data_IF_140926168820
#
_entry.id   IF_140926168820
#
_cell.length_a   1.000
_cell.length_b   1.000
_cell.length_c   1.000
_cell.angle_alpha   90.00
_cell.angle_beta   90.00
_cell.angle_gamma   90.00
#
_symmetry.space_group_name_H-M   'P 1'
#
loop_
_entity.id
_entity.type
_entity.pdbx_description
1 polymer ?
#
# COMPACT_ATOMS: atom_id res chain seq x y z
N UNK A 1 28.89 4.79 6.54
CA UNK A 1 28.32 3.32 6.86
C UNK A 1 27.29 3.60 5.05
N UNK A 2 27.42 2.63 4.41
CA UNK A 2 26.97 1.94 3.27
C UNK A 2 25.66 1.34 3.58
N UNK A 3 24.60 1.74 3.50
CA UNK A 3 22.85 0.98 4.51
C UNK A 3 22.59 1.02 2.87
N UNK A 4 22.28 -0.70 2.60
CA UNK A 4 21.65 -1.43 1.30
C UNK A 4 20.14 -1.69 2.24
N UNK A 5 19.59 -1.38 1.16
CA UNK A 5 17.83 -1.49 1.13
C UNK A 5 17.16 -2.04 -0.13
N UNK A 6 15.79 -2.59 0.27
CA UNK A 6 15.52 -3.91 -0.74
C UNK A 6 14.30 -3.71 -0.89
N UNK A 7 13.31 -3.05 -0.38
CA UNK A 7 11.88 -2.82 -0.03
C UNK A 7 11.47 -1.88 -1.32
N UNK A 8 10.37 -1.35 -1.58
CA UNK A 8 9.85 -0.02 -2.40
C UNK A 8 10.21 0.86 -1.37
N UNK A 9 8.94 0.67 -0.24
CA UNK A 9 8.70 1.55 0.96
C UNK A 9 9.76 2.20 1.32
N UNK A 10 10.50 0.96 1.38
CA UNK A 10 12.14 1.95 2.09
C UNK A 10 12.60 2.66 1.45
N UNK A 11 12.85 2.49 0.18
CA UNK A 11 13.47 3.17 -0.76
C UNK A 11 13.30 4.75 -0.61
N UNK A 12 11.57 3.96 -0.86
CA UNK A 12 10.95 5.98 -1.12
C UNK A 12 11.35 6.58 0.08
N UNK A 13 11.41 5.90 1.19
CA UNK A 13 11.87 6.70 2.46
C UNK A 13 12.86 7.52 2.14
N UNK A 14 14.09 6.67 2.13
CA UNK A 14 14.90 7.08 2.11
C UNK A 14 14.86 7.92 0.96
N UNK A 15 14.46 8.09 0.08
CA UNK A 15 14.56 9.51 -1.10
C UNK A 15 14.15 10.51 -0.72
N UNK A 16 12.64 10.19 0.25
CA UNK A 16 12.21 11.16 0.99
C UNK A 16 12.96 12.26 1.61
N UNK A 17 13.50 11.56 2.63
CA UNK A 17 14.30 12.11 3.44
C UNK A 17 15.72 12.63 3.00
N UNK A 18 16.12 12.59 1.68
CA UNK A 18 17.50 12.60 1.04
C UNK A 18 18.51 11.89 2.01
N UNK A 19 18.67 10.41 1.80
CA UNK A 19 19.39 9.84 1.98
C UNK A 19 19.67 8.42 1.57
N UNK A 20 19.26 9.10 -0.16
CA UNK A 20 19.40 7.99 -1.28
C UNK A 20 20.47 7.40 -1.71
N UNK A 21 21.98 8.09 -1.39
CA UNK A 21 23.22 8.00 -1.49
C UNK A 21 23.53 6.38 -0.41
N UNK A 22 22.83 6.41 0.46
CA UNK A 22 23.25 4.90 1.25
C UNK A 22 22.49 3.84 0.35
N UNK A 23 21.79 4.00 -0.79
CA UNK A 23 21.08 2.63 -1.00
C UNK A 23 21.95 2.29 -1.95
N UNK A 24 22.41 1.12 -2.13
CA UNK A 24 23.17 -0.12 -3.29
C UNK A 24 22.71 -0.77 -3.59
N UNK A 25 21.51 -1.00 -3.88
CA UNK A 25 20.61 -1.64 -4.31
C UNK A 25 19.22 -1.97 -4.02
N UNK A 26 18.28 -2.39 -4.75
CA UNK A 26 16.88 -2.13 -4.90
C UNK A 26 16.51 -3.32 -6.12
N UNK A 27 15.32 -3.72 -5.17
CA UNK A 27 14.56 -4.43 -5.96
C UNK A 27 13.89 -4.49 -7.03
N UNK A 28 13.54 -5.09 -8.22
CA UNK A 28 13.26 -5.30 -9.54
C UNK A 28 11.82 -4.75 -9.50
N UNK A 29 11.16 -4.62 -8.75
CA UNK A 29 9.52 -4.50 -8.71
C UNK A 29 9.90 -3.18 -7.72
N UNK A 30 10.58 -2.30 -7.77
CA UNK A 30 10.58 -0.72 -6.93
C UNK A 30 10.34 0.08 -8.31
N UNK A 31 9.33 0.78 -8.60
CA UNK A 31 8.35 1.90 -9.09
C UNK A 31 8.56 3.22 -8.67
N UNK A 32 9.00 3.34 -7.28
CA UNK A 32 9.20 4.68 -6.36
C UNK A 32 10.41 4.63 -5.53
N UNK A 33 10.33 5.94 -5.50
CA UNK A 33 10.10 7.22 -7.07
C UNK A 33 10.95 6.68 -8.27
N UNK A 34 10.85 6.99 -9.08
CA UNK A 34 11.21 6.61 -10.54
C UNK A 34 12.67 6.92 -11.13
N UNK A 35 13.26 7.94 -10.40
CA UNK A 35 15.02 7.93 -10.64
C UNK A 35 15.75 6.55 -9.38
N UNK A 36 14.74 6.07 -9.21
CA UNK A 36 15.22 4.93 -8.27
C UNK A 36 16.02 3.60 -8.93
N UNK A 37 15.12 3.63 -9.84
CA UNK A 37 15.20 2.63 -11.57
C UNK A 37 16.38 2.79 -11.95
N UNK A 38 16.93 3.91 -12.32
CA UNK A 38 17.49 4.56 -13.07
C UNK A 38 18.93 4.77 -12.22
N UNK A 39 18.99 5.06 -11.55
CA UNK A 39 20.42 5.12 -10.57
C UNK A 39 20.36 4.18 -10.01
N UNK A 40 20.01 3.26 -9.30
CA UNK A 40 20.26 1.87 -8.60
C UNK A 40 20.18 0.86 -9.05
N UNK A 41 21.36 -0.23 -8.97
CA UNK A 41 21.29 -1.83 -9.54
C UNK A 41 19.85 -2.09 -8.89
N UNK A 42 19.12 -3.51 -9.74
CA UNK A 42 18.45 -4.20 -9.08
C UNK A 42 19.43 -5.39 -8.90
N UNK A 43 19.02 -5.55 -7.70
CA UNK A 43 20.26 -6.85 -7.13
C UNK A 43 19.23 -7.91 -7.03
N UNK A 44 17.78 -7.78 -6.76
CA UNK A 44 17.12 -8.87 -6.72
C UNK A 44 15.11 -9.16 -7.39
N UNK A 45 14.52 -10.10 -6.92
CA UNK A 45 12.94 -9.57 -6.86
C UNK A 45 12.40 -9.87 -6.12
N UNK A 46 10.88 -9.80 -6.16
CA UNK A 46 10.31 -9.82 -4.67
C UNK A 46 10.56 -10.95 -4.00
N UNK A 47 10.27 -12.20 -4.77
CA UNK A 47 10.37 -13.55 -3.39
C UNK A 47 11.25 -14.43 -4.20
N UNK A 48 12.00 -14.19 -5.10
CA UNK A 48 13.29 -14.99 -5.74
C UNK A 48 14.29 -14.14 -5.62
N UNK A 49 15.63 -14.72 -4.90
CA UNK A 49 16.90 -13.75 -4.62
C UNK A 49 17.91 -14.39 -5.10
N UNK A 50 18.74 -13.98 -5.92
CA UNK A 50 20.16 -14.13 -6.19
C UNK A 50 21.13 -13.47 -5.02
N UNK A 51 21.77 -14.11 -3.81
CA UNK A 51 21.94 -14.05 -2.81
C UNK A 51 23.34 -13.24 -3.51
N UNK A 52 24.30 -13.97 -4.54
CA UNK A 52 25.22 -13.77 -4.86
C UNK A 52 25.25 -11.96 -5.53
N UNK A 53 24.64 -11.70 -6.19
CA UNK A 53 23.58 -10.28 -6.95
C UNK A 53 23.60 -9.06 -5.34
N UNK A 54 22.91 -9.56 -4.65
CA UNK A 54 23.28 -8.89 -3.22
C UNK A 54 24.00 -9.06 -2.59
N UNK A 55 25.43 -9.65 -2.40
CA UNK A 55 26.15 -9.55 -1.33
C UNK A 55 27.49 -8.83 -2.64
N UNK A 56 27.31 -9.00 -3.83
CA UNK A 56 28.32 -8.24 -5.04
C UNK A 56 28.06 -6.93 -4.79
N UNK A 57 27.19 -6.26 -4.26
CA UNK A 57 27.39 -4.59 -3.74
C UNK A 57 27.46 -4.88 -2.36
N UNK A 58 27.83 -5.24 -1.66
CA UNK A 58 28.40 -5.42 -0.42
C UNK A 58 27.69 -4.78 0.85
N UNK A 59 26.23 -5.58 1.28
CA UNK A 59 25.61 -4.41 2.46
C UNK A 59 26.15 -4.60 3.45
N UNK A 60 26.01 -3.42 4.42
CA UNK A 60 26.53 -3.71 5.35
C UNK A 60 24.88 -4.03 6.55
N UNK A 61 23.55 -3.41 5.46
CA UNK A 61 22.46 -3.87 6.41
C UNK A 61 21.64 -4.21 5.52
N UNK A 62 20.58 -4.92 5.06
CA UNK A 62 19.59 -5.45 4.31
C UNK A 62 18.07 -5.18 4.77
N UNK A 63 17.68 -4.27 4.11
CA UNK A 63 15.73 -4.37 4.93
C UNK A 63 14.94 -5.12 3.86
N UNK A 64 14.29 -5.82 4.79
CA UNK A 64 13.06 -6.86 3.83
C UNK A 64 11.72 -6.93 4.31
N UNK A 65 10.54 -7.09 3.69
CA UNK A 65 8.95 -6.89 3.88
C UNK A 65 8.74 -8.32 3.88
N UNK A 66 7.69 -8.47 4.86
CA UNK A 66 6.68 -9.53 5.17
C UNK A 66 7.59 -11.00 5.28
N UNK A 67 6.84 -11.95 5.28
CA UNK A 67 7.14 -13.05 5.80
C UNK A 67 7.25 -13.60 4.53
N UNK A 68 7.34 -13.51 3.20
CA UNK A 68 7.29 -13.50 1.95
C UNK A 68 8.44 -13.78 1.76
N UNK A 69 9.71 -12.57 2.01
CA UNK A 69 10.78 -12.83 2.04
C UNK A 69 12.03 -13.16 3.42
N UNK A 70 11.13 -14.46 3.85
CA UNK A 70 11.50 -15.02 5.23
C UNK A 70 12.65 -16.38 4.71
N UNK A 71 12.85 -16.45 3.15
CA UNK A 71 13.89 -17.41 2.80
C UNK A 71 15.09 -16.56 2.74
N UNK A 72 14.72 -15.60 1.86
CA UNK A 72 15.67 -14.42 1.33
C UNK A 72 16.76 -13.96 2.74
N UNK A 73 15.87 -13.60 3.74
CA UNK A 73 16.41 -13.07 4.74
C UNK A 73 17.23 -14.49 5.81
N UNK A 74 16.97 -15.68 5.55
CA UNK A 74 17.39 -16.39 6.17
C UNK A 74 18.88 -16.77 5.52
N UNK A 75 18.80 -16.98 4.38
CA UNK A 75 19.82 -17.05 3.41
C UNK A 75 21.12 -15.98 3.40
N UNK A 76 21.09 -14.54 3.51
CA UNK A 76 21.41 -13.63 3.87
C UNK A 76 22.24 -13.53 5.49
N UNK A 77 21.25 -13.94 6.07
CA UNK A 77 21.51 -14.16 7.76
C UNK A 77 22.91 -15.52 7.55
N UNK A 78 22.68 -16.84 7.27
CA UNK A 78 23.20 -17.59 6.92
C UNK A 78 24.85 -16.61 5.86
N UNK A 79 24.63 -15.90 4.81
CA UNK A 79 25.81 -15.46 4.31
C UNK A 79 26.51 -14.09 5.70
N UNK A 80 26.39 -13.98 6.72
CA UNK A 80 26.50 -12.95 7.48
C UNK A 80 26.55 -11.21 6.80
N UNK A 81 25.43 -11.27 6.35
CA UNK A 81 24.93 -10.11 6.40
C UNK A 81 23.37 -9.80 7.00
N UNK A 82 23.52 -8.56 8.02
CA UNK A 82 22.58 -7.72 8.97
C UNK A 82 21.42 -7.60 8.05
N UNK A 83 20.14 -8.31 8.69
CA UNK A 83 18.53 -8.27 7.92
C UNK A 83 17.77 -7.38 8.85
N UNK A 84 17.19 -6.53 8.79
CA UNK A 84 15.90 -6.15 9.50
C UNK A 84 14.76 -5.96 8.71
N UNK A 85 13.80 -7.06 9.11
CA UNK A 85 12.44 -7.54 8.05
C UNK A 85 11.50 -6.54 9.34
N UNK A 86 11.20 -5.80 7.76
CA UNK A 86 9.95 -4.94 8.27
C UNK A 86 8.50 -5.70 8.02
N UNK A 87 7.06 -5.48 9.01
CA UNK A 87 6.16 -6.03 8.25
C UNK A 87 4.87 -5.47 9.07
N UNK A 88 5.11 -4.22 8.31
CA UNK A 88 3.94 -3.47 9.25
C UNK A 88 2.49 -3.49 8.00
N UNK A 89 1.32 -3.45 8.36
CA UNK A 89 0.16 -3.90 8.54
C UNK A 89 -1.07 -2.70 8.33
N UNK A 90 -0.47 -1.65 8.97
CA UNK A 90 -1.63 -0.44 9.62
C UNK A 90 -0.92 0.73 9.28
N UNK A 91 -1.65 1.63 9.53
CA UNK A 91 -1.52 3.20 8.75
C UNK A 91 -0.20 3.38 9.87
N UNK A 92 -0.20 3.43 11.42
CA UNK A 92 0.38 3.29 12.47
C UNK A 92 1.90 2.83 12.13
N UNK A 93 1.99 1.52 11.57
CA UNK A 93 2.86 0.72 11.82
C UNK A 93 3.84 1.01 10.36
N UNK A 94 3.17 1.90 9.80
CA UNK A 94 3.69 2.68 8.56
C UNK A 94 4.47 3.73 8.84
N UNK A 95 3.83 4.39 9.51
CA UNK A 95 4.86 5.86 9.95
C UNK A 95 5.68 5.35 11.46
N UNK A 96 5.56 4.36 12.13
CA UNK A 96 6.98 3.33 12.71
C UNK A 96 7.79 3.06 12.05
N UNK A 97 7.96 2.15 10.79
CA UNK A 97 8.77 1.92 9.84
C UNK A 97 9.75 3.02 9.45
N UNK A 98 9.01 4.15 9.14
CA UNK A 98 9.23 5.67 8.94
C UNK A 98 10.48 6.16 9.61
N UNK A 99 10.16 5.94 11.25
CA UNK A 99 11.16 6.27 12.23
C UNK A 99 12.14 5.88 12.51
N UNK A 100 12.16 4.30 12.21
CA UNK A 100 12.76 3.15 12.57
C UNK A 100 14.02 3.14 11.50
N UNK A 101 13.39 3.11 9.97
CA UNK A 101 14.75 3.87 8.93
C UNK A 101 14.98 4.73 9.40
N UNK A 102 15.12 6.28 9.74
CA UNK A 102 15.39 7.53 10.13
C UNK A 102 16.57 7.10 11.14
N UNK A 103 16.68 6.16 12.51
CA UNK A 103 17.13 5.26 13.34
C UNK A 103 18.35 5.34 12.94
N UNK A 104 18.03 3.61 12.00
CA UNK A 104 18.71 3.30 11.33
C UNK A 104 19.96 4.08 10.37
N UNK A 105 19.72 5.04 10.01
CA UNK A 105 20.77 5.57 8.65
C UNK A 105 20.77 6.70 9.56
N UNK A 106 20.47 6.97 10.97
CA UNK A 106 21.32 8.14 11.46
C UNK A 106 20.67 9.82 11.69
N UNK A 107 19.36 9.81 10.55
CA UNK A 107 18.65 10.71 10.05
C UNK A 107 17.17 10.82 10.62
N UNK A 108 17.42 11.07 12.04
CA UNK A 108 15.72 10.57 13.07
C UNK A 108 15.42 11.92 12.55
N UNK A 109 15.81 12.88 12.74
CA UNK A 109 15.31 14.32 12.65
C UNK A 109 14.38 14.59 11.42
N UNK A 110 14.92 14.36 9.91
CA UNK A 110 14.38 13.90 8.81
C UNK A 110 13.43 13.20 8.83
N UNK A 111 13.38 12.22 9.45
CA UNK A 111 12.07 10.96 9.19
C UNK A 111 11.16 11.29 10.28
N UNK A 112 11.46 12.09 11.48
CA UNK A 112 10.69 12.80 12.25
C UNK A 112 9.55 13.60 11.86
N UNK A 113 10.64 14.96 10.85
CA UNK A 113 9.62 15.42 9.95
C UNK A 113 8.75 15.26 9.22
N UNK A 114 8.91 13.98 7.75
CA UNK A 114 8.06 13.09 7.32
C UNK A 114 7.21 12.55 8.00
N UNK A 115 7.30 11.92 9.18
CA UNK A 115 6.09 11.82 10.16
C UNK A 115 5.06 12.82 10.09
N UNK A 116 5.77 13.91 10.74
CA UNK A 116 4.62 14.84 11.32
C UNK A 116 4.13 15.31 10.10
N UNK A 117 4.64 15.06 8.58
CA UNK A 117 3.60 15.74 7.51
C UNK A 117 2.92 15.08 7.04
N UNK A 118 2.84 13.35 7.28
CA UNK A 118 2.08 12.52 6.67
C UNK A 118 0.47 12.31 7.74
N UNK A 119 1.25 12.67 9.42
CA UNK A 119 0.24 12.46 10.49
C UNK A 119 -0.84 13.70 10.40
N UNK A 120 -0.11 15.18 9.60
CA UNK A 120 -0.82 16.33 9.27
C UNK A 120 -1.87 16.38 8.24
N UNK A 121 -1.25 15.34 7.21
CA UNK A 121 -2.39 14.90 5.92
C UNK A 121 -3.57 13.96 6.35
N UNK A 122 -2.93 12.73 7.21
CA UNK A 122 -4.07 12.33 7.49
C UNK A 122 -5.46 13.15 8.86
N UNK A 123 -4.88 14.13 9.55
CA UNK A 123 -6.09 14.59 10.24
C UNK A 123 -6.64 15.73 9.51
N UNK A 124 -6.29 16.27 8.18
CA UNK A 124 -6.95 17.08 7.41
C UNK A 124 -7.81 16.31 6.78
N UNK A 125 -7.30 15.11 6.22
CA UNK A 125 -7.96 13.90 5.60
C UNK A 125 -9.62 13.46 6.74
N UNK A 126 -9.11 13.54 7.57
CA UNK A 126 -10.33 13.30 8.47
C UNK A 126 -10.98 14.44 9.00
N UNK A 127 -10.84 15.79 8.31
CA UNK A 127 -11.72 17.02 8.62
C UNK A 127 -12.44 17.29 7.78
N UNK A 128 -11.89 17.37 6.33
CA UNK A 128 -12.73 16.94 5.28
C UNK A 128 -14.11 15.96 5.14
N UNK A 129 -13.48 14.55 5.83
CA UNK A 129 -14.33 13.28 5.37
C UNK A 129 -15.63 13.56 6.57
N UNK A 130 -15.11 14.14 7.72
CA UNK A 130 -16.33 14.79 8.68
C UNK A 130 -17.11 15.50 8.39
N UNK A 131 -16.61 16.43 8.00
CA UNK A 131 -17.41 17.69 7.08
C UNK A 131 -18.25 17.52 5.79
N UNK A 132 -17.91 16.65 5.23
CA UNK A 132 -18.56 15.91 4.11
C UNK A 132 -20.08 14.64 4.92
N UNK A 133 -19.57 14.15 6.01
CA UNK A 133 -19.97 13.28 6.81
C UNK A 133 -21.57 14.42 7.27
N UNK A 134 -21.00 14.99 7.65
CA UNK A 134 -22.16 16.06 8.57
C UNK A 134 -22.69 16.81 7.18
N UNK A 135 -22.34 16.87 6.29
CA UNK A 135 -23.66 17.60 4.80
C UNK A 135 -24.28 16.52 4.54
N UNK A 136 -23.69 14.98 4.44
CA UNK A 136 -24.92 13.85 3.41
C UNK A 136 -25.75 13.00 5.03
N UNK A 137 -24.84 13.07 5.93
CA UNK A 137 -25.72 12.37 7.15
C UNK A 137 -25.29 10.82 6.88
N UNK A 138 -24.24 10.46 6.30
CA UNK A 138 -23.92 8.95 5.95
C UNK A 138 -22.40 8.93 5.99
N UNK A 139 -21.88 7.90 5.61
CA UNK A 139 -20.78 7.21 5.33
C UNK A 139 -21.06 6.31 3.75
N UNK A 140 -20.28 6.66 2.36
CA UNK A 140 -19.88 5.86 1.31
C UNK A 140 -20.01 4.55 1.82
N UNK A 141 -20.66 3.11 1.36
CA UNK A 141 -19.94 2.14 1.23
C UNK A 141 -19.60 1.70 0.47
N UNK A 142 -18.01 1.26 0.75
CA UNK A 142 -16.85 1.14 -0.33
C UNK A 142 -16.45 -0.58 -0.41
N UNK A 143 -16.34 -1.14 -1.72
CA UNK A 143 -15.59 -2.29 -2.18
C UNK A 143 -14.83 -1.69 -2.61
N UNK A 144 -13.58 -2.53 -1.88
CA UNK A 144 -11.88 -2.05 -2.52
C UNK A 144 -11.61 -3.63 -2.98
N UNK A 145 -11.30 -4.12 -4.29
CA UNK A 145 -10.78 -5.21 -4.49
C UNK A 145 -8.98 -5.12 -5.44
N UNK A 146 -8.45 -6.05 -4.54
CA UNK A 146 -7.06 -6.21 -4.54
C UNK A 146 -7.23 -6.64 -5.72
N UNK A 147 -7.47 -7.38 -6.22
CA UNK A 147 -7.36 -8.69 -6.86
C UNK A 147 -8.85 -9.19 -7.44
N UNK A 148 -8.94 -9.70 -9.26
CA UNK A 148 -10.41 -9.84 -9.87
C UNK A 148 -10.97 -11.28 -9.71
N UNK A 149 -10.02 -12.36 -10.11
CA UNK A 149 -9.86 -13.39 -9.44
C UNK A 149 -8.65 -14.11 -9.50
N UNK A 150 -8.96 -14.99 -8.10
CA UNK A 150 -10.21 -14.84 -7.40
C UNK A 150 -10.52 -13.23 -6.65
N UNK A 151 -11.39 -12.68 -6.20
CA UNK A 151 -11.74 -11.48 -5.92
C UNK A 151 -11.49 -11.32 -4.48
N UNK A 152 -10.22 -10.72 -3.96
CA UNK A 152 -9.68 -10.04 -2.80
C UNK A 152 -10.05 -8.72 -2.24
N UNK A 153 -10.29 -8.71 -1.25
CA UNK A 153 -10.73 -7.93 -0.47
C UNK A 153 -9.90 -6.76 0.02
N UNK A 154 -9.54 -5.55 0.53
CA UNK A 154 -8.53 -4.94 0.94
C UNK A 154 -7.82 -5.40 2.19
N UNK A 155 -6.80 -5.18 2.00
CA UNK A 155 -5.92 -5.36 3.42
C UNK A 155 -6.22 -4.74 4.06
N UNK A 156 -5.88 -4.56 5.12
CA UNK A 156 -5.76 -4.03 6.76
C UNK A 156 -5.56 -1.85 6.49
N UNK A 157 -3.99 -1.62 5.76
CA UNK A 157 -4.12 -0.22 5.52
C UNK A 157 -4.71 0.33 4.96
N UNK A 158 -5.24 -0.10 3.76
CA UNK A 158 -6.11 0.48 2.53
C UNK A 158 -7.64 0.46 3.39
N UNK A 159 -8.16 -0.39 4.03
CA UNK A 159 -9.33 -0.46 4.63
C UNK A 159 -9.40 0.77 6.10
N UNK A 160 -8.36 0.96 6.51
CA UNK A 160 -7.99 1.97 7.43
C UNK A 160 -8.29 3.45 6.83
N UNK A 161 -7.12 3.35 5.13
CA UNK A 161 -7.36 4.80 4.68
C UNK A 161 -8.81 5.19 3.70
N UNK A 162 -9.47 3.59 3.94
CA UNK A 162 -11.23 4.37 3.24
C UNK A 162 -11.65 4.73 4.19
N UNK A 163 -11.54 4.45 5.93
CA UNK A 163 -11.79 5.20 6.92
C UNK A 163 -11.13 6.20 7.19
N UNK A 164 -10.20 6.57 7.01
CA UNK A 164 -9.61 7.94 7.27
C UNK A 164 -10.73 8.95 6.55
N UNK A 165 -10.46 8.40 5.07
CA UNK A 165 -11.54 9.36 4.15
C UNK A 165 -12.91 9.43 4.21
N UNK A 166 -12.93 8.64 5.29
CA UNK A 166 -14.80 8.80 5.84
C UNK A 166 -15.47 7.78 4.65
N UNK A 167 -14.89 7.25 4.36
CA UNK A 167 -15.78 5.91 3.88
C UNK A 167 -16.04 4.49 4.28
N UNK A 168 -16.84 3.62 4.34
CA UNK A 168 -16.90 2.36 5.01
C UNK A 168 -16.77 1.39 4.34
N UNK A 169 -15.51 0.66 4.72
CA UNK A 169 -15.19 -0.73 4.03
C UNK A 169 -16.15 -2.26 4.08
N UNK A 170 -16.93 -2.42 3.55
CA UNK A 170 -17.77 -3.46 3.75
C UNK A 170 -17.70 -4.31 4.05
N UNK A 171 -16.26 -4.71 3.65
CA UNK A 171 -15.36 -6.43 4.55
C UNK A 171 -14.03 -5.76 5.08
N UNK A 172 -14.68 -5.08 6.23
CA UNK A 172 -13.34 -4.35 7.15
C UNK A 172 -13.15 -6.02 8.08
N UNK A 173 -14.22 -6.37 8.30
CA UNK A 173 -14.00 -8.08 9.20
C UNK A 173 -13.10 -8.53 8.17
N UNK A 174 -12.88 -9.07 7.21
CA UNK A 174 -11.86 -9.39 6.72
C UNK A 174 -10.32 -8.56 6.55
N UNK A 175 -10.60 -7.46 6.36
CA UNK A 175 -9.14 -6.90 6.18
C UNK A 175 -8.03 -7.04 7.22
N UNK A 176 -8.54 -7.47 8.84
CA UNK A 176 -7.59 -7.56 9.42
C UNK A 176 -6.48 -8.73 9.35
N UNK A 177 -6.87 -9.43 8.45
CA UNK A 177 -6.26 -10.75 7.84
C UNK A 177 -5.04 -10.57 6.81
N UNK A 178 -3.88 -10.87 7.11
CA UNK A 178 -2.40 -10.19 6.69
C UNK A 178 -2.50 -10.75 5.22
N UNK A 179 -2.54 -12.12 4.84
CA UNK A 179 -2.02 -12.85 3.94
C UNK A 179 -3.68 -12.38 2.82
N UNK A 180 -3.65 -12.48 1.67
CA UNK A 180 -4.11 -12.03 0.53
C UNK A 180 -5.35 -13.46 0.49
N UNK A 181 -5.09 -14.67 0.83
CA UNK A 181 -5.89 -16.05 0.66
C UNK A 181 -7.04 -16.01 1.55
N UNK A 182 -6.69 -15.23 2.69
CA UNK A 182 -7.79 -15.13 4.02
C UNK A 182 -8.66 -14.16 3.69
N UNK A 183 -8.48 -13.29 2.40
CA UNK A 183 -9.64 -12.32 2.33
C UNK A 183 -9.83 -12.75 0.70
N UNK A 184 -9.78 -13.61 0.15
CA UNK A 184 -11.12 -14.17 -1.15
C UNK A 184 -12.23 -14.26 -0.80
N UNK A 185 -12.99 -13.58 -1.20
CA UNK A 185 -14.38 -14.24 -1.12
C UNK A 185 -14.68 -15.34 -1.80
N UNK A 186 -15.07 -16.32 -1.15
CA UNK A 186 -16.08 -17.66 -1.65
C UNK A 186 -16.85 -17.68 -2.69
N UNK A 187 -18.03 -16.22 -2.61
CA UNK A 187 -19.15 -16.04 -3.09
C UNK A 187 -18.86 -14.20 -3.55
N UNK A 188 -18.61 -14.13 -4.81
CA UNK A 188 -18.76 -12.78 -5.43
C UNK A 188 -20.19 -11.88 -4.96
N UNK A 189 -21.25 -12.69 -5.01
CA UNK A 189 -22.48 -12.78 -4.75
C UNK A 189 -22.47 -11.54 -3.07
N UNK A 190 -21.46 -11.79 -2.15
CA UNK A 190 -21.49 -11.09 -0.95
C UNK A 190 -21.54 -9.66 -1.11
N UNK A 191 -20.94 -9.25 -2.81
CA UNK A 191 -20.40 -7.73 -3.01
C UNK A 191 -22.14 -7.21 -3.24
N UNK A 192 -22.80 -8.28 -3.71
CA UNK A 192 -24.05 -7.49 -3.93
C UNK A 192 -24.95 -7.25 -3.10
N UNK A 193 -25.09 -8.48 -2.14
CA UNK A 193 -26.04 -8.35 -1.00
C UNK A 193 -25.28 -7.31 0.18
N UNK A 194 -24.22 -6.54 -0.07
CA UNK A 194 -23.24 -6.09 0.79
C UNK A 194 -23.60 -4.21 -0.42
N UNK A 195 -24.24 -4.49 -1.05
CA UNK A 195 -24.49 -3.36 -1.77
C UNK A 195 -23.79 -1.60 -2.01
N UNK A 196 -22.15 -1.81 -2.22
CA UNK A 196 -21.51 -0.98 -2.23
C UNK A 196 -21.92 0.38 -2.74
N UNK A 197 -22.26 1.86 -2.21
CA UNK A 197 -21.72 3.01 -3.12
C UNK A 197 -20.95 3.07 -4.18
N UNK A 198 -19.57 2.33 -4.01
CA UNK A 198 -18.73 2.60 -5.09
C UNK A 198 -17.88 1.81 -4.72
N UNK A 199 -16.90 1.06 -5.74
CA UNK A 199 -16.05 0.13 -5.52
C UNK A 199 -14.78 0.55 -6.55
N UNK A 200 -13.56 0.42 -5.75
CA UNK A 200 -12.36 0.62 -6.04
C UNK A 200 -11.53 -0.70 -6.66
N UNK A 201 -10.82 -0.74 -7.80
CA UNK A 201 -10.21 -1.79 -8.21
C UNK A 201 -8.70 -1.65 -8.26
N UNK A 202 -7.80 -2.32 -7.36
CA UNK A 202 -6.21 -1.91 -7.23
C UNK A 202 -5.84 -3.29 -7.92
N UNK A 203 -5.65 -3.83 -9.11
CA UNK A 203 -5.36 -5.06 -9.59
C UNK A 203 -3.77 -4.75 -9.97
N UNK A 204 -2.80 -5.51 -8.99
CA UNK A 204 -1.68 -6.07 -8.93
C UNK A 204 -0.81 -5.89 -10.26
N UNK A 205 -0.22 -5.27 -10.87
CA UNK A 205 0.49 -5.59 -11.98
C UNK A 205 -0.38 -5.83 -13.91
N UNK A 206 -1.62 -5.33 -13.02
CA UNK A 206 -3.16 -5.18 -14.67
C UNK A 206 -3.91 -4.09 -14.37
N UNK A 207 -4.17 -3.61 -15.41
CA UNK A 207 -5.43 -2.28 -15.18
C UNK A 207 -6.53 -2.65 -14.89
N UNK A 208 -7.18 -2.05 -14.22
CA UNK A 208 -8.80 -2.12 -13.27
C UNK A 208 -9.81 -2.05 -14.88
N UNK A 209 -10.73 -2.92 -15.02
CA UNK A 209 -11.50 -2.93 -16.17
C UNK A 209 -13.03 -2.33 -15.62
N UNK A 210 -13.75 -1.95 -15.42
CA UNK A 210 -14.87 -1.25 -15.07
C UNK A 210 -15.99 -2.11 -15.70
N UNK A 211 -15.48 -2.58 -16.99
CA UNK A 211 -16.58 -3.26 -17.80
C UNK A 211 -16.95 -5.16 -17.86
N UNK A 212 -15.54 -4.80 -17.40
CA UNK A 212 -15.58 -6.63 -16.60
C UNK A 212 -16.48 -6.54 -15.37
N UNK A 213 -15.85 -5.75 -14.35
CA UNK A 213 -16.38 -5.63 -12.87
C UNK A 213 -18.13 -5.84 -13.31
N UNK A 214 -18.96 -4.54 -13.92
CA UNK A 214 -20.08 -4.47 -14.42
C UNK A 214 -20.89 -5.44 -15.40
N UNK A 215 -20.10 -6.62 -15.57
CA UNK A 215 -20.56 -7.59 -16.08
C UNK A 215 -20.54 -9.02 -15.59
N UNK A 216 -20.03 -8.44 -14.30
CA UNK A 216 -20.41 -9.78 -13.83
C UNK A 216 -21.86 -10.51 -13.15
N UNK A 217 -22.01 -11.43 -13.44
CA UNK A 217 -23.14 -12.00 -13.09
C UNK A 217 -23.81 -11.74 -11.47
N UNK A 218 -25.16 -10.74 -11.93
CA UNK A 218 -25.91 -10.85 -10.54
C UNK A 218 -25.42 -9.11 -10.22
N UNK A 219 -23.84 -8.69 -11.01
CA UNK A 219 -23.77 -7.37 -10.16
C UNK A 219 -24.82 -6.06 -10.98
N UNK A 220 -25.26 -6.44 -12.00
CA UNK A 220 -26.48 -5.34 -12.65
C UNK A 220 -27.14 -4.29 -11.70
N UNK A 221 -27.31 -4.81 -10.07
CA UNK A 221 -28.05 -4.36 -9.14
C UNK A 221 -27.32 -3.57 -8.13
N UNK A 222 -25.52 -4.05 -8.03
CA UNK A 222 -25.02 -2.85 -7.37
C UNK A 222 -24.93 -1.54 -7.27
N UNK A 223 -24.90 -1.11 -6.50
CA UNK A 223 -25.08 0.50 -6.59
C UNK A 223 -24.36 1.76 -7.51
N UNK A 224 -22.71 1.00 -6.66
CA UNK A 224 -21.92 1.63 -7.45
C UNK A 224 -22.00 1.21 -9.02
N UNK A 225 -22.18 0.25 -9.73
CA UNK A 225 -22.42 -0.56 -10.86
C UNK A 225 -23.75 0.73 -11.39
N UNK A 226 -24.81 0.76 -10.95
CA UNK A 226 -26.08 1.78 -11.27
C UNK A 226 -25.44 2.47 -12.00
N UNK A 227 -24.60 3.04 -11.21
CA UNK A 227 -24.32 5.14 -11.16
C UNK A 227 -22.69 4.81 -11.61
N UNK A 228 -22.01 3.96 -11.90
CA UNK A 228 -21.09 4.30 -12.66
C UNK A 228 -19.42 4.11 -11.74
N UNK A 229 -19.61 4.40 -10.31
CA UNK A 229 -19.00 4.43 -9.88
C UNK A 229 -17.76 3.53 -9.46
N UNK A 230 -17.18 3.21 -10.17
CA UNK A 230 -16.09 2.45 -10.36
C UNK A 230 -14.91 2.94 -11.01
N UNK A 231 -13.70 2.85 -9.60
CA UNK A 231 -12.75 3.66 -10.08
C UNK A 231 -11.50 2.63 -9.81
N UNK A 232 -10.37 3.38 -10.58
CA UNK A 232 -8.92 2.57 -10.13
C UNK A 232 -8.13 3.35 -9.28
N UNK A 233 -7.49 3.34 -8.54
CA UNK A 233 -6.26 3.40 -7.80
C UNK A 233 -4.97 2.49 -8.28
N UNK A 234 -4.23 2.95 -8.72
CA UNK A 234 -2.68 1.80 -8.45
C UNK A 234 -2.16 1.23 -7.16
N UNK A 235 -1.92 -0.01 -7.72
CA UNK A 235 -1.28 -0.69 -6.89
C UNK A 235 0.10 -0.08 -6.30
N UNK A 236 0.84 0.24 -7.28
CA UNK A 236 1.73 1.34 -6.95
C UNK A 236 1.65 2.20 -6.02
N UNK A 237 0.48 2.63 -5.82
CA UNK A 237 0.37 3.62 -4.68
C UNK A 237 -0.39 3.28 -3.67
N UNK A 238 -1.69 2.52 -3.54
CA UNK A 238 -2.56 2.29 -2.61
C UNK A 238 -1.93 0.64 -2.11
N UNK A 239 -1.61 -0.25 -2.73
CA UNK A 239 -0.84 -1.54 -2.35
C UNK A 239 0.56 -1.26 -1.83
N UNK A 240 0.72 -0.34 -2.05
CA UNK A 240 2.57 -0.46 -1.32
C UNK A 240 2.12 -0.28 -0.12
N UNK A 241 2.77 -0.61 1.27
CA UNK A 241 2.51 -0.65 2.35
C UNK A 241 3.48 0.49 2.93
N UNK A 242 3.35 1.77 2.43
CA UNK A 242 4.71 2.90 2.88
C UNK A 242 4.14 4.52 2.61
N UNK A 243 4.77 4.92 2.73
CA UNK A 243 4.45 6.57 2.53
C UNK A 243 3.44 7.23 1.66
N UNK A 244 3.65 6.64 0.72
CA UNK A 244 3.10 6.85 -1.01
C UNK A 244 1.06 6.73 -0.79
N UNK A 245 1.17 5.60 -0.05
CA UNK A 245 -0.77 5.17 0.35
C UNK A 245 -1.42 5.99 1.20
N UNK A 246 -0.42 6.66 2.00
CA UNK A 246 -0.98 8.12 2.57
C UNK A 246 -0.78 9.64 1.92
N UNK A 247 0.06 9.70 1.31
CA UNK A 247 0.57 11.01 0.70
C UNK A 247 -0.11 11.29 -0.87
N UNK A 248 -0.63 10.20 -1.31
CA UNK A 248 -1.38 10.09 -2.67
C UNK A 248 -2.42 9.75 -3.13
N UNK A 249 -1.87 8.19 -2.05
CA UNK A 249 -3.48 7.16 -2.05
C UNK A 249 -4.61 8.07 -0.96
N UNK A 250 -4.41 8.72 -0.29
CA UNK A 250 -5.66 9.35 1.10
C UNK A 250 -6.29 10.19 0.02
N UNK A 251 -5.72 11.34 -0.47
CA UNK A 251 -5.88 12.54 -1.24
C UNK A 251 -6.76 11.92 -2.35
N UNK A 252 -6.56 10.25 -2.88
CA UNK A 252 -7.19 10.17 -4.35
C UNK A 252 -8.95 9.19 -3.62
N UNK A 253 -8.59 8.79 -2.40
CA UNK A 253 -9.45 8.42 -1.83
C UNK A 253 -10.95 9.28 -1.17
N UNK A 254 -10.14 10.35 -0.95
CA UNK A 254 -11.07 12.02 -0.70
C UNK A 254 -12.11 12.17 -2.01
N UNK A 255 -11.25 12.41 -3.23
CA UNK A 255 -11.64 12.64 -4.27
C UNK A 255 -13.29 11.69 -4.52
N UNK A 256 -12.34 10.36 -5.01
CA UNK A 256 -13.67 9.41 -5.06
C UNK A 256 -14.84 9.10 -4.10
N UNK A 257 -14.32 9.51 -2.78
CA UNK A 257 -15.76 9.30 -1.90
C UNK A 257 -16.35 10.66 -1.60
N UNK A 258 -16.02 11.59 -2.27
CA UNK A 258 -16.97 13.25 -2.61
C UNK A 258 -17.93 12.67 -3.89
N UNK A 259 -18.77 11.72 -3.13
CA UNK A 259 -19.78 11.36 -4.63
C UNK A 259 -20.96 12.34 -4.66
N UNK A 260 -20.99 13.10 -4.21
CA UNK A 260 -22.06 14.78 -3.92
C UNK A 260 -21.76 15.47 -4.74
N UNK A 261 -20.45 15.33 -4.90
CA UNK A 261 -20.30 16.94 -6.47
C UNK A 261 -19.71 16.57 -7.71
N UNK A 262 -20.77 15.18 -7.78
CA UNK A 262 -20.77 14.60 -9.34
C UNK A 262 -21.98 14.56 -9.61
#
# INVERSE_FOLDING_TARGET
MREKFTGSETVEVLYTIGEQDRIAGITGYTVRPPEARKEKPKVYAFTSGDIDKILAVKPDLVLTFSDLQADIARDLINAGVPVYAFNQRSIDETLGMVETIGRLVGAEDKALRMVAELEAQIAAAKGLAAARIARSGRRPRVYFEEWDEPNITAVRWVSELIEIAGGENIFADRAASPLARDRILADPLEVVARAPDVIIGSWCGKHFRPERVSARPGWSTVPAVVHGRLHEIKSAIILTPGPVAISEGLPLLLDILDIEAR
#
